data_IF_350266385613
#
_entry.id   IF_350266385613
#
_cell.length_a   1.000
_cell.length_b   1.000
_cell.length_c   1.000
_cell.angle_alpha   90.00
_cell.angle_beta   90.00
_cell.angle_gamma   90.00
#
_symmetry.space_group_name_H-M   'P 1'
#
loop_
_entity.id
_entity.type
_entity.pdbx_description
1 polymer ?
#
# COMPACT_ATOMS: atom_id res chain seq x y z
N UNK A 1 -0.76 -7.42 13.54
CA UNK A 1 -1.10 -7.32 12.41
C UNK A 1 0.00 -7.56 11.73
N UNK A 2 0.44 -8.37 10.27
CA UNK A 2 1.50 -8.44 9.68
C UNK A 2 1.72 -7.69 8.26
N UNK A 3 2.30 -6.85 8.06
CA UNK A 3 2.83 -6.37 6.76
C UNK A 3 3.42 -7.26 5.87
N UNK A 4 2.86 -8.44 4.95
CA UNK A 4 3.89 -9.08 3.95
C UNK A 4 4.86 -9.12 3.48
N UNK A 5 4.98 -7.97 2.70
CA UNK A 5 6.01 -7.40 2.43
C UNK A 5 5.90 -5.87 2.35
N UNK A 6 7.39 -5.35 1.77
CA UNK A 6 7.72 -4.14 1.46
C UNK A 6 8.14 -3.42 0.02
N UNK A 7 8.17 -2.95 -0.67
CA UNK A 7 8.86 -3.04 -2.13
C UNK A 7 10.31 -2.51 -1.54
N UNK A 8 10.83 -2.88 -2.13
CA UNK A 8 12.64 -2.92 -2.01
C UNK A 8 13.44 -3.39 -3.36
N UNK A 9 14.09 -2.02 -3.10
CA UNK A 9 14.11 -0.86 -3.40
C UNK A 9 12.63 -0.55 -3.32
N UNK A 10 12.42 1.37 -3.25
CA UNK A 10 11.44 1.52 -3.04
C UNK A 10 11.55 1.98 -4.77
N UNK A 11 10.10 2.32 -5.07
CA UNK A 11 10.01 3.02 -6.56
C UNK A 11 9.94 4.46 -7.04
N UNK A 12 11.17 4.77 -7.80
CA UNK A 12 11.83 6.05 -8.09
C UNK A 12 10.18 6.15 -9.35
N UNK A 13 9.41 7.88 -8.75
CA UNK A 13 8.54 8.07 -10.23
C UNK A 13 9.26 9.37 -11.09
N UNK A 14 10.06 9.86 -10.39
CA UNK A 14 11.09 11.00 -11.23
C UNK A 14 11.65 10.00 -12.32
N UNK A 15 12.36 10.70 -13.38
CA UNK A 15 12.77 9.74 -14.83
C UNK A 15 11.99 8.51 -15.01
N UNK A 16 11.19 8.08 -14.68
CA UNK A 16 10.47 6.71 -14.83
C UNK A 16 10.39 6.52 -16.03
N UNK A 17 10.76 5.24 -16.89
CA UNK A 17 10.47 4.77 -18.25
C UNK A 17 9.17 3.98 -17.91
N UNK A 18 8.57 3.68 -19.41
CA UNK A 18 7.36 3.16 -19.19
C UNK A 18 7.74 1.62 -19.03
N UNK A 19 8.74 1.47 -18.80
CA UNK A 19 9.05 -0.20 -18.64
C UNK A 19 9.33 -0.17 -16.96
N UNK A 20 9.57 0.47 -16.59
CA UNK A 20 10.02 0.56 -15.35
C UNK A 20 8.65 0.24 -14.40
N UNK A 21 7.46 1.19 -15.09
CA UNK A 21 5.92 0.91 -14.35
C UNK A 21 5.94 -0.09 -14.62
N UNK A 22 6.16 -1.39 -15.91
CA UNK A 22 5.62 -1.92 -16.25
C UNK A 22 6.17 -3.19 -15.16
N UNK A 23 7.28 -3.17 -15.10
CA UNK A 23 7.94 -4.28 -14.40
C UNK A 23 7.67 -3.78 -12.78
N UNK A 24 7.03 -2.65 -12.27
CA UNK A 24 6.93 -2.80 -11.18
C UNK A 24 5.36 -3.62 -10.71
N UNK A 25 4.44 -2.96 -11.70
CA UNK A 25 3.38 -3.48 -11.91
C UNK A 25 3.11 -4.98 -11.87
N UNK A 26 3.76 -6.07 -12.77
CA UNK A 26 3.89 -6.90 -13.10
C UNK A 26 4.63 -7.80 -11.83
N UNK A 27 5.75 -7.31 -11.05
CA UNK A 27 6.17 -7.91 -9.75
C UNK A 27 5.17 -6.91 -8.83
N UNK A 28 4.36 -6.54 -8.58
CA UNK A 28 3.20 -6.38 -7.39
C UNK A 28 2.28 -7.58 -7.91
N UNK A 29 1.68 -8.19 -9.08
CA UNK A 29 0.64 -8.35 -9.21
C UNK A 29 1.31 -10.17 -9.07
N UNK A 30 2.47 -10.44 -9.43
CA UNK A 30 3.46 -11.97 -9.75
C UNK A 30 3.76 -11.99 -7.64
N UNK A 31 3.84 -10.82 -7.05
CA UNK A 31 3.91 -11.16 -5.30
C UNK A 31 2.46 -11.38 -4.66
N UNK A 32 1.38 -10.84 -5.15
CA UNK A 32 0.14 -10.68 -4.69
C UNK A 32 -0.68 -11.88 -5.12
N UNK A 33 -0.58 -12.37 -6.08
CA UNK A 33 -0.95 -13.62 -6.39
C UNK A 33 -0.95 -14.80 -5.86
N UNK A 34 -1.79 -15.30 -5.77
CA UNK A 34 -2.15 -16.68 -4.60
C UNK A 34 -2.28 -18.11 -5.56
N UNK A 35 -3.62 -17.85 -6.60
CA UNK A 35 -3.20 -18.68 -7.75
C UNK A 35 -3.57 -17.91 -9.03
N UNK A 36 -3.36 -18.80 -10.28
CA UNK A 36 -3.86 -18.29 -11.87
C UNK A 36 -5.39 -18.82 -12.12
N UNK A 37 -6.26 -18.02 -12.70
CA UNK A 37 -7.28 -18.70 -13.18
C UNK A 37 -7.21 -17.43 -14.82
N UNK A 38 -6.93 -18.51 -16.14
CA UNK A 38 -6.42 -18.02 -17.29
C UNK A 38 -5.29 -16.87 -17.02
N UNK A 39 -4.51 -17.55 -16.69
CA UNK A 39 -3.12 -16.95 -16.71
C UNK A 39 -2.89 -15.55 -15.97
N UNK A 40 -3.69 -15.20 -15.38
CA UNK A 40 -4.55 -14.41 -14.49
C UNK A 40 -4.25 -14.54 -13.02
N UNK A 41 -3.11 -13.48 -12.53
CA UNK A 41 -3.22 -13.87 -10.51
C UNK A 41 -4.05 -13.13 -10.19
N UNK A 42 -4.96 -14.21 -9.20
CA UNK A 42 -6.05 -14.12 -8.27
C UNK A 42 -5.36 -13.53 -6.91
N UNK A 43 -5.87 -12.38 -6.15
CA UNK A 43 -5.75 -11.98 -4.67
C UNK A 43 -6.16 -13.19 -3.80
N UNK A 44 -6.15 -13.12 -2.44
CA UNK A 44 -6.13 -14.08 -2.09
C UNK A 44 -7.25 -13.59 -1.20
N UNK A 45 -8.30 -14.64 -0.74
CA UNK A 45 -10.06 -14.21 -0.04
C UNK A 45 -9.56 -13.39 0.94
N UNK A 46 -10.93 -12.60 0.92
CA UNK A 46 -10.35 -11.73 2.08
C UNK A 46 -10.52 -12.54 4.02
N UNK A 47 -9.69 -12.08 4.44
CA UNK A 47 -9.83 -12.46 5.98
C UNK A 47 -9.81 -11.66 7.12
N UNK A 48 -9.96 -11.76 8.14
CA UNK A 48 -10.11 -11.44 9.33
C UNK A 48 -9.03 -11.79 10.48
N UNK A 49 -7.68 -11.54 10.83
CA UNK A 49 -7.09 -9.84 10.50
C UNK A 49 -6.85 -9.86 9.38
N UNK A 50 -7.15 -8.99 8.57
CA UNK A 50 -6.75 -8.44 6.96
C UNK A 50 -5.35 -8.46 7.05
N UNK A 51 -4.56 -8.79 6.09
CA UNK A 51 -3.43 -8.42 5.69
C UNK A 51 -2.64 -7.68 5.03
N UNK A 52 -1.63 -6.62 4.98
CA UNK A 52 -1.76 -5.59 4.49
C UNK A 52 -0.22 -5.40 3.42
N UNK A 53 0.73 -4.71 2.55
CA UNK A 53 1.67 -4.58 2.08
C UNK A 53 1.57 -3.19 1.78
N UNK A 54 3.33 -2.56 2.18
CA UNK A 54 3.83 -1.50 1.67
C UNK A 54 4.28 -1.26 0.64
N UNK A 55 3.94 -0.20 -0.06
CA UNK A 55 4.58 0.41 -1.30
C UNK A 55 5.19 1.74 -0.77
N UNK A 56 6.47 1.67 -1.29
CA UNK A 56 7.56 3.08 -0.99
C UNK A 56 7.40 3.80 -2.76
N UNK A 57 6.64 4.54 -2.80
CA UNK A 57 6.81 5.87 -3.69
C UNK A 57 7.90 6.90 -3.61
N UNK A 58 9.01 7.29 -4.16
CA UNK A 58 9.88 8.36 -4.28
C UNK A 58 10.04 9.17 -5.25
N UNK A 59 10.63 10.10 -5.11
CA UNK A 59 11.19 11.48 -6.08
C UNK A 59 13.12 11.11 -5.33
N UNK A 60 13.99 11.94 -5.89
CA UNK A 60 15.23 12.86 -5.60
C UNK A 60 15.12 13.04 -4.00
N UNK A 61 14.35 13.82 -3.59
CA UNK A 61 14.12 14.37 -2.44
C UNK A 61 13.21 13.89 -1.39
N UNK A 62 12.17 13.05 -1.65
CA UNK A 62 10.83 12.69 -0.92
C UNK A 62 10.58 11.67 -1.08
N UNK A 63 9.99 10.77 -0.26
CA UNK A 63 9.09 9.62 -0.21
C UNK A 63 8.14 9.22 0.74
N UNK A 64 7.33 8.47 -0.18
CA UNK A 64 6.32 8.41 0.49
C UNK A 64 5.58 6.44 0.94
N UNK A 65 5.86 6.24 2.47
CA UNK A 65 4.90 4.96 2.22
C UNK A 65 3.64 4.85 2.02
N UNK A 66 3.05 3.60 1.38
CA UNK A 66 1.61 3.44 1.37
C UNK A 66 1.05 2.47 1.86
N UNK A 67 0.01 2.18 2.54
CA UNK A 67 -0.56 0.78 2.86
C UNK A 67 -1.61 0.37 2.59
N UNK A 68 -1.32 -0.81 2.30
CA UNK A 68 -2.63 -1.64 1.12
C UNK A 68 -3.09 -2.62 1.49
N UNK A 69 -4.30 -3.07 1.38
CA UNK A 69 -4.91 -4.48 2.09
C UNK A 69 -4.28 -5.52 0.96
N UNK A 70 -3.80 -6.48 0.92
CA UNK A 70 -3.55 -7.64 -0.07
C UNK A 70 -4.62 -7.98 -0.66
N UNK A 71 -5.73 -8.43 -0.13
CA UNK A 71 -7.01 -8.84 -0.51
C UNK A 71 -7.59 -8.15 -1.53
N UNK A 72 -7.50 -7.12 -1.54
CA UNK A 72 -8.51 -6.24 -2.13
C UNK A 72 -7.99 -5.09 -3.08
N UNK A 73 -6.66 -4.57 -2.89
CA UNK A 73 -5.70 -3.51 -3.18
C UNK A 73 -6.14 -2.07 -2.24
N UNK A 74 -7.16 -2.19 -1.76
CA UNK A 74 -7.65 -0.79 -1.42
C UNK A 74 -6.27 -0.19 -0.42
N UNK A 75 -6.42 1.03 -0.82
CA UNK A 75 -5.04 1.59 0.34
C UNK A 75 -6.18 2.56 1.27
N UNK A 76 -5.29 2.24 2.66
CA UNK A 76 -5.46 2.24 3.99
C UNK A 76 -5.47 3.82 4.27
N UNK A 77 -4.09 3.94 3.71
CA UNK A 77 -3.06 5.26 4.68
C UNK A 77 -1.86 5.44 3.45
N UNK A 78 -1.19 6.93 4.23
CA UNK A 78 0.27 7.02 3.76
C UNK A 78 1.05 7.36 4.93
N UNK A 79 2.57 7.58 4.77
CA UNK A 79 3.38 8.47 5.58
C UNK A 79 4.28 8.68 4.65
N UNK A 80 4.82 10.33 5.16
CA UNK A 80 5.91 10.60 4.97
C UNK A 80 7.70 9.92 5.18
N UNK A 81 8.04 9.16 4.73
CA UNK A 81 9.19 8.63 5.27
C UNK A 81 11.01 9.75 4.97
N UNK A 82 10.74 10.70 4.74
CA UNK A 82 11.94 11.32 4.71
C UNK A 82 11.57 12.48 5.93
N UNK A 83 10.94 12.70 6.64
CA UNK A 83 10.40 13.46 7.80
C UNK A 83 10.79 13.17 8.89
N UNK A 84 11.36 13.95 9.76
CA UNK A 84 11.34 13.53 11.30
C UNK A 84 9.89 13.76 12.03
N UNK A 85 9.20 12.63 12.58
CA UNK A 85 8.07 12.58 13.48
C UNK A 85 6.91 12.61 12.64
N UNK A 86 6.92 11.95 11.96
CA UNK A 86 5.92 11.84 10.53
C UNK A 86 4.98 10.74 11.36
N UNK A 87 3.69 10.68 11.21
CA UNK A 87 2.16 9.57 11.98
C UNK A 87 1.69 9.40 10.54
N UNK A 88 0.90 8.19 10.57
CA UNK A 88 0.60 7.44 9.60
C UNK A 88 -0.73 8.38 9.53
N UNK A 89 -1.35 8.83 8.26
CA UNK A 89 -2.81 9.42 7.92
C UNK A 89 -3.49 8.49 6.83
N UNK A 90 -4.47 7.84 7.78
CA UNK A 90 -5.46 6.55 7.29
C UNK A 90 -7.01 6.80 6.77
N UNK A 91 -7.40 6.60 5.96
CA UNK A 91 -8.49 6.71 5.53
C UNK A 91 -9.69 6.52 6.63
N UNK A 92 -10.91 7.23 6.32
CA UNK A 92 -11.62 7.00 7.65
C UNK A 92 -12.69 5.51 7.13
N UNK A 93 -12.69 4.81 8.44
CA UNK A 93 -13.94 3.69 7.90
C UNK A 93 -14.89 3.27 9.06
N UNK A 94 -15.82 2.91 8.25
CA UNK A 94 -17.37 2.78 8.86
C UNK A 94 -17.33 2.41 10.62
N UNK A 95 -16.22 1.61 10.94
CA UNK A 95 -15.99 1.23 12.13
C UNK A 95 -15.48 2.17 13.28
N UNK A 96 -14.54 3.00 12.48
CA UNK A 96 -13.71 4.12 13.11
C UNK A 96 -12.78 3.66 14.05
N UNK A 97 -12.57 2.57 13.59
CA UNK A 97 -10.99 1.82 14.08
C UNK A 97 -9.76 1.88 13.10
N UNK A 98 -8.74 2.14 13.79
CA UNK A 98 -7.50 1.95 12.67
C UNK A 98 -7.13 0.55 12.59
N UNK A 99 -6.92 0.71 11.59
CA UNK A 99 -6.55 -0.80 10.76
C UNK A 99 -4.93 -0.56 10.66
N UNK A 100 -4.40 0.13 10.43
CA UNK A 100 -3.03 0.76 11.29
C UNK A 100 -2.20 1.02 12.26
N UNK A 101 -1.70 -0.21 12.54
CA UNK A 101 -1.11 -0.38 14.68
C UNK A 101 -0.19 0.84 14.86
N UNK A 102 0.38 1.16 14.08
CA UNK A 102 1.43 2.08 14.52
C UNK A 102 1.31 3.44 15.41
N UNK A 103 1.99 3.76 16.33
CA UNK A 103 2.15 3.79 17.71
C UNK A 103 1.30 6.04 17.33
N UNK A 104 1.76 6.43 16.03
CA UNK A 104 1.01 7.17 15.29
C UNK A 104 0.38 7.56 14.45
N UNK A 105 -1.47 7.61 14.56
CA UNK A 105 -1.80 7.28 13.56
C UNK A 105 -3.27 8.20 13.85
N UNK A 106 -3.43 8.78 12.69
CA UNK A 106 -4.71 9.83 12.31
C UNK A 106 -5.46 9.54 11.40
N UNK A 107 -6.21 9.82 11.96
CA UNK A 107 -7.91 9.50 10.38
C UNK A 107 -7.23 11.11 9.54
N UNK A 108 -7.83 10.73 8.48
CA UNK A 108 -7.67 12.06 7.11
C UNK A 108 -9.24 12.91 7.29
N UNK A 109 -10.01 12.29 7.94
CA UNK A 109 -11.42 12.91 7.85
C UNK A 109 -12.67 12.87 6.72
N UNK A 110 -11.99 11.88 6.04
CA UNK A 110 -12.37 11.10 4.71
C UNK A 110 -12.50 10.14 3.98
N UNK A 111 -13.48 9.00 3.45
CA UNK A 111 -13.23 7.92 2.78
C UNK A 111 -12.61 7.53 2.27
N UNK A 112 -12.10 6.39 1.73
CA UNK A 112 -10.79 6.06 0.34
C UNK A 112 -12.29 6.14 -0.42
N UNK A 113 -13.36 6.13 -0.68
CA UNK A 113 -14.56 6.10 -1.87
C UNK A 113 -14.09 7.61 -2.84
N UNK A 114 -14.41 7.18 -4.13
CA UNK A 114 -14.61 8.23 -4.98
C UNK A 114 -16.28 8.69 -5.03
N UNK A 115 -16.67 10.01 -5.00
CA UNK A 115 -17.94 9.84 -4.91
C UNK A 115 -18.14 10.32 -6.41
#
# INVERSE_FOLDING_TARGET
MSVKFILDPPFKVEDMKYNDYQHLIKGLRDQLGVRLVHDLPVLADQCDPPKFFDLILRTNDHSVKFRFRSDNLYLLGYVPVDKKDTHWLEFDNEQRKHLIKESEVKFLGFKGTLH
#
